data_IF_425678456321
#
_entry.id   IF_425678456321
#
_cell.length_a   1.000
_cell.length_b   1.000
_cell.length_c   1.000
_cell.angle_alpha   90.00
_cell.angle_beta   90.00
_cell.angle_gamma   90.00
#
_symmetry.space_group_name_H-M   'P 1'
#
loop_
_entity.id
_entity.type
_entity.pdbx_description
1 polymer ?
#
# COMPACT_ATOMS: atom_id res chain seq x y z
N UNK A 1 -11.03 3.60 33.85
CA UNK A 1 -11.17 1.91 32.68
C UNK A 1 -10.03 2.58 31.63
N UNK A 2 -8.92 1.59 31.13
CA UNK A 2 -8.20 1.53 30.31
C UNK A 2 -8.74 1.82 28.72
N UNK A 3 -8.30 2.80 28.38
CA UNK A 3 -8.68 2.70 26.56
C UNK A 3 -9.59 1.48 25.82
N UNK A 4 -10.20 1.86 25.11
CA UNK A 4 -10.92 1.31 23.82
C UNK A 4 -9.27 0.75 22.73
N UNK A 5 -8.75 -0.22 22.91
CA UNK A 5 -7.76 -0.47 21.78
C UNK A 5 -8.35 -0.68 20.11
N UNK A 6 -8.19 -0.17 19.23
CA UNK A 6 -7.82 -0.10 17.65
C UNK A 6 -6.75 -0.49 16.48
N UNK A 7 -7.10 -1.40 16.47
CA UNK A 7 -5.87 -1.77 15.21
C UNK A 7 -6.43 -1.18 13.60
N UNK A 8 -5.79 -0.66 13.26
CA UNK A 8 -6.21 -0.24 11.73
C UNK A 8 -4.53 -0.55 10.88
N UNK A 9 -5.20 -1.37 10.14
CA UNK A 9 -4.38 -2.27 9.12
C UNK A 9 -4.72 -2.04 7.78
N UNK A 10 -3.28 -0.92 7.35
CA UNK A 10 -3.17 -0.60 6.05
C UNK A 10 -2.97 1.27 6.86
N UNK A 11 -2.14 1.80 6.35
CA UNK A 11 -2.09 3.02 6.30
C UNK A 11 -1.86 3.89 4.94
N UNK A 12 -2.63 3.85 3.53
CA UNK A 12 -3.46 4.13 2.71
C UNK A 12 -4.33 5.30 3.46
N UNK A 13 -4.92 5.81 2.46
CA UNK A 13 -6.05 7.17 2.23
C UNK A 13 -6.51 6.43 3.35
N UNK A 14 -7.67 5.47 3.20
CA UNK A 14 -8.88 4.92 4.26
C UNK A 14 -8.39 4.57 5.63
N UNK A 15 -7.20 4.09 6.01
CA UNK A 15 -6.71 4.06 7.03
C UNK A 15 -6.24 5.00 8.10
N UNK A 16 -5.36 5.98 7.07
CA UNK A 16 -5.40 7.17 7.93
C UNK A 16 -6.51 8.36 8.16
N UNK A 17 -7.53 8.35 7.36
CA UNK A 17 -9.03 8.63 7.49
C UNK A 17 -9.41 8.14 8.93
N UNK A 18 -9.57 6.82 8.81
CA UNK A 18 -10.36 5.90 9.87
C UNK A 18 -9.33 6.67 11.03
N UNK A 19 -8.01 6.36 11.11
CA UNK A 19 -7.46 6.57 12.41
C UNK A 19 -7.59 8.20 13.23
N UNK A 20 -7.43 9.72 11.98
CA UNK A 20 -7.79 10.44 12.19
C UNK A 20 -9.22 10.72 12.63
N UNK A 21 -10.22 10.26 12.11
CA UNK A 21 -11.19 10.40 12.51
C UNK A 21 -11.85 9.90 14.37
N UNK A 22 -11.07 8.68 14.50
CA UNK A 22 -11.19 7.93 15.61
C UNK A 22 -10.46 9.10 16.67
N UNK A 23 -9.15 8.98 16.39
CA UNK A 23 -8.44 10.43 16.92
C UNK A 23 -9.09 11.50 17.46
N UNK A 24 -9.90 12.32 16.71
CA UNK A 24 -10.52 13.17 16.76
C UNK A 24 -11.81 13.10 17.44
N UNK A 25 -12.14 12.53 17.46
CA UNK A 25 -13.92 11.96 17.95
C UNK A 25 -13.96 12.54 19.30
N UNK A 26 -12.97 12.45 19.87
CA UNK A 26 -13.14 12.69 21.93
C UNK A 26 -13.22 11.29 22.39
N UNK A 27 -13.87 10.02 21.78
CA UNK A 27 -13.96 9.14 22.56
C UNK A 27 -12.65 8.66 22.84
N UNK A 28 -12.94 7.78 24.29
CA UNK A 28 -11.22 7.14 24.68
C UNK A 28 -11.15 5.94 24.47
N UNK A 29 -9.99 6.49 22.81
CA UNK A 29 -9.72 5.05 22.06
C UNK A 29 -8.31 5.08 21.91
N UNK A 30 -7.37 4.24 21.98
CA UNK A 30 -6.22 4.15 22.04
C UNK A 30 -6.21 3.42 20.31
N UNK A 31 -5.58 4.39 19.46
CA UNK A 31 -5.61 4.26 17.93
C UNK A 31 -4.04 3.83 17.53
N UNK A 32 -3.88 2.63 16.89
CA UNK A 32 -2.35 2.24 16.26
C UNK A 32 -2.71 1.78 14.84
N UNK A 33 -1.79 2.42 13.59
CA UNK A 33 -2.07 1.95 12.54
C UNK A 33 -0.57 1.22 12.20
N UNK A 34 -0.55 0.22 11.11
CA UNK A 34 -0.07 -0.52 11.33
C UNK A 34 -0.11 -0.55 9.49
N UNK A 35 1.48 -0.51 8.87
CA UNK A 35 2.13 -0.42 7.66
C UNK A 35 2.79 -1.26 6.99
N UNK A 36 2.88 -1.78 6.00
CA UNK A 36 3.68 -3.28 5.42
C UNK A 36 5.46 -2.75 5.92
N UNK A 37 6.12 -4.03 6.59
CA UNK A 37 7.08 -3.53 7.09
C UNK A 37 7.94 -3.07 5.26
N UNK A 38 9.13 -2.36 6.27
CA UNK A 38 10.16 -1.47 5.33
C UNK A 38 9.15 -0.59 4.04
N UNK A 39 7.83 -0.48 4.37
CA UNK A 39 7.02 1.16 3.70
C UNK A 39 6.71 2.26 4.90
N UNK A 40 6.86 3.57 3.84
CA UNK A 40 6.61 4.54 4.70
C UNK A 40 4.90 5.08 3.85
N UNK A 41 4.18 5.60 4.75
CA UNK A 41 2.66 5.90 3.99
C UNK A 41 3.01 6.69 3.31
N UNK A 42 2.80 6.40 1.66
CA UNK A 42 2.51 7.43 0.90
C UNK A 42 1.37 7.59 0.06
N UNK A 43 0.94 8.79 -0.74
CA UNK A 43 0.05 9.17 -1.58
C UNK A 43 -0.26 8.33 -2.97
N UNK A 44 -0.91 7.57 -2.69
CA UNK A 44 -0.88 6.37 -3.46
C UNK A 44 -1.47 7.37 -5.45
N UNK A 45 -2.39 8.38 -4.83
CA UNK A 45 -2.89 8.89 -6.18
C UNK A 45 -1.61 9.57 -7.39
N UNK A 46 -0.46 10.19 -6.28
CA UNK A 46 0.72 10.27 -6.91
C UNK A 46 1.70 9.45 -7.91
N UNK A 47 1.49 8.23 -7.37
CA UNK A 47 2.44 7.01 -7.91
C UNK A 47 2.35 7.04 -9.88
N UNK A 48 1.08 7.20 -10.25
CA UNK A 48 1.28 7.01 -11.62
C UNK A 48 1.19 8.59 -12.48
N UNK A 49 0.62 9.31 -11.54
CA UNK A 49 0.63 10.74 -12.30
C UNK A 49 1.74 11.58 -11.22
N UNK A 50 2.51 11.14 -10.87
CA UNK A 50 3.63 12.17 -10.03
C UNK A 50 4.73 11.90 -10.49
N UNK A 51 5.19 10.05 -9.84
CA UNK A 51 6.40 9.67 -9.99
C UNK A 51 6.34 8.84 -11.34
N UNK A 52 5.94 8.39 -11.49
CA UNK A 52 5.94 7.39 -12.91
C UNK A 52 6.44 7.91 -14.16
N UNK A 53 6.53 8.92 -14.27
CA UNK A 53 5.96 10.21 -15.18
C UNK A 53 7.42 11.46 -14.61
N UNK A 54 8.37 11.39 -14.06
CA UNK A 54 9.36 11.84 -13.66
C UNK A 54 9.03 13.18 -12.87
N UNK A 55 7.93 13.66 -12.37
CA UNK A 55 7.39 14.97 -12.20
C UNK A 55 7.90 15.52 -10.68
N UNK A 56 7.54 13.94 -10.00
CA UNK A 56 7.88 13.76 -8.31
C UNK A 56 8.43 12.52 -8.00
N UNK A 57 9.69 13.24 -6.99
CA UNK A 57 10.52 12.51 -6.21
C UNK A 57 9.67 11.17 -5.45
N UNK A 58 10.23 9.96 -5.19
CA UNK A 58 9.56 8.96 -4.27
C UNK A 58 9.27 9.61 -2.80
N UNK A 59 10.01 10.55 -2.30
CA UNK A 59 10.36 11.17 -1.04
C UNK A 59 8.66 12.47 -0.97
N UNK A 60 9.17 12.92 -2.18
CA UNK A 60 7.41 14.20 -2.34
C UNK A 60 6.38 13.56 -2.05
N UNK A 61 6.00 12.26 -2.10
CA UNK A 61 4.91 11.68 -2.14
C UNK A 61 4.42 11.56 -0.98
N UNK A 62 5.83 11.63 0.48
CA UNK A 62 5.08 10.82 1.51
C UNK A 62 3.91 11.24 2.01
N UNK A 63 2.50 10.34 2.89
CA UNK A 63 1.77 10.80 3.67
C UNK A 63 1.98 11.79 4.88
N UNK A 64 1.47 12.92 5.14
CA UNK A 64 2.17 13.56 6.86
C UNK A 64 1.58 12.57 7.89
N UNK A 65 2.05 12.91 9.09
CA UNK A 65 1.88 11.53 10.15
C UNK A 65 0.81 11.84 10.50
N UNK A 66 -0.43 10.66 10.64
CA UNK A 66 -1.40 10.86 11.14
C UNK A 66 -1.92 10.81 12.73
N UNK A 67 -0.87 11.66 13.28
CA UNK A 67 -0.92 12.29 14.95
C UNK A 67 -1.57 11.00 15.46
N UNK A 68 -1.39 9.47 15.10
CA UNK A 68 -1.21 8.43 15.49
C UNK A 68 0.01 7.40 15.93
N UNK A 69 0.13 6.26 16.52
CA UNK A 69 1.24 5.23 16.85
C UNK A 69 1.19 5.05 15.35
N UNK A 70 1.81 4.66 14.78
CA UNK A 70 2.63 4.10 13.21
C UNK A 70 3.82 3.00 13.50
N UNK A 71 3.00 1.71 13.09
CA UNK A 71 4.15 0.29 13.08
C UNK A 71 4.28 -0.12 11.74
N UNK A 72 5.57 -0.19 11.56
CA UNK A 72 5.83 -0.92 10.22
C UNK A 72 6.19 -2.40 10.43
N UNK A 73 4.80 -2.93 10.93
CA UNK A 73 4.64 -4.77 10.96
C UNK A 73 3.58 -4.82 9.83
N UNK A 74 4.01 -6.17 9.34
CA UNK A 74 2.83 -6.10 8.05
C UNK A 74 1.52 -7.58 8.85
N UNK A 75 0.59 -7.41 9.18
CA UNK A 75 -0.03 -7.84 9.55
C UNK A 75 -0.44 -9.26 8.81
N UNK A 76 -0.46 -11.00 9.43
CA UNK A 76 -0.58 -11.88 8.45
C UNK A 76 -1.54 -12.47 8.47
N UNK A 77 -2.35 -12.49 9.85
CA UNK A 77 -3.88 -12.85 10.06
C UNK A 77 -4.44 -12.28 11.25
N UNK A 78 -5.60 -12.56 11.18
CA UNK A 78 -6.58 -12.08 12.06
C UNK A 78 -7.14 -13.34 13.40
N UNK A 79 -7.42 -13.55 14.38
CA UNK A 79 -8.13 -14.29 14.72
C UNK A 79 -9.41 -13.62 15.60
N UNK A 80 -10.49 -13.68 15.18
CA UNK A 80 -10.75 -13.27 15.49
C UNK A 80 -11.53 -14.21 17.12
N UNK A 81 -11.56 -14.64 17.50
CA UNK A 81 -12.25 -15.36 18.80
C UNK A 81 -11.04 -14.98 19.80
N UNK A 82 -9.69 -14.33 19.18
CA UNK A 82 -8.74 -14.40 20.68
C UNK A 82 -8.82 -12.86 20.18
N UNK A 83 -9.36 -12.29 18.99
CA UNK A 83 -9.00 -10.76 18.66
C UNK A 83 -7.54 -9.95 18.55
N UNK A 84 -7.03 -11.26 17.90
CA UNK A 84 -5.27 -11.04 17.96
C UNK A 84 -4.92 -10.80 16.69
N UNK A 85 -4.19 -9.75 16.07
CA UNK A 85 -3.88 -9.75 14.76
C UNK A 85 -2.38 -10.47 14.86
N UNK A 86 -1.72 -11.39 13.80
CA UNK A 86 -0.02 -12.05 13.81
C UNK A 86 0.30 -11.00 13.00
N UNK A 87 1.52 -10.36 13.36
CA UNK A 87 2.25 -10.00 12.26
C UNK A 87 3.23 -10.28 11.99
N UNK A 88 4.14 -9.82 11.03
CA UNK A 88 5.57 -10.43 10.05
C UNK A 88 6.46 -10.52 11.26
N UNK A 89 6.38 -10.10 12.08
CA UNK A 89 7.46 -10.21 13.34
C UNK A 89 7.55 -11.18 14.32
N UNK A 90 6.60 -12.15 13.77
CA UNK A 90 5.78 -13.01 15.26
C UNK A 90 5.42 -12.64 15.59
N UNK A 91 5.49 -11.25 16.23
CA UNK A 91 4.58 -10.35 17.41
C UNK A 91 3.11 -10.46 17.14
N UNK A 92 2.19 -10.67 18.07
CA UNK A 92 0.96 -11.49 18.30
C UNK A 92 0.08 -10.29 19.42
N UNK A 93 -0.61 -9.37 19.19
CA UNK A 93 -1.56 -8.09 19.73
C UNK A 93 -3.07 -8.50 19.90
N UNK A 94 -3.63 -8.38 20.67
CA UNK A 94 -4.92 -8.20 21.13
C UNK A 94 -4.93 -6.71 20.91
N UNK A 95 -6.24 -6.37 19.88
CA UNK A 95 -7.26 -5.08 20.00
C UNK A 95 -8.98 -5.36 20.43
N UNK A 96 -9.38 -4.65 20.70
CA UNK A 96 -10.84 -4.58 20.99
C UNK A 96 -11.48 -4.38 19.71
N UNK A 97 -11.42 -3.60 18.78
CA UNK A 97 -11.73 -3.65 17.63
C UNK A 97 -10.26 -3.72 16.42
N UNK A 98 -10.66 -4.11 15.11
CA UNK A 98 -9.61 -3.94 14.11
C UNK A 98 -10.22 -3.41 12.56
N UNK A 99 -10.18 -2.49 11.98
CA UNK A 99 -10.31 -1.73 10.63
C UNK A 99 -9.53 -2.12 9.68
N UNK A 100 -9.85 -3.21 8.97
CA UNK A 100 -8.92 -3.41 7.48
C UNK A 100 -9.08 -2.72 6.80
N UNK A 101 -8.14 -1.71 6.46
CA UNK A 101 -7.79 -0.61 5.73
C UNK A 101 -6.80 -1.30 4.62
N UNK A 102 -6.44 -2.58 4.27
CA UNK A 102 -5.20 -2.98 3.31
C UNK A 102 -5.40 -3.08 1.83
N UNK A 103 -6.33 -1.60 1.36
CA UNK A 103 -6.71 -1.24 -0.18
C UNK A 103 -6.67 -3.09 -0.99
N UNK A 104 -6.11 -2.56 -2.05
CA UNK A 104 -6.05 -3.65 -2.93
C UNK A 104 -4.60 -4.08 -3.47
N UNK A 105 -4.58 -5.06 -4.68
CA UNK A 105 -3.26 -5.55 -5.18
C UNK A 105 -3.73 -5.21 -6.94
N UNK A 106 -2.71 -5.52 -7.74
CA UNK A 106 -2.81 -5.61 -8.44
C UNK A 106 -3.54 -7.20 -9.16
N UNK A 107 -4.51 -7.43 -10.21
CA UNK A 107 -4.25 -8.67 -11.03
C UNK A 107 -3.15 -8.83 -11.94
N UNK A 108 -2.81 -10.24 -11.58
CA UNK A 108 -1.70 -10.60 -12.82
C UNK A 108 -2.11 -10.82 -13.60
N UNK A 109 -1.38 -11.07 -14.73
CA UNK A 109 -1.80 -11.74 -16.40
C UNK A 109 -2.28 -13.12 -15.89
N UNK A 110 -3.31 -13.60 -16.89
CA UNK A 110 -2.99 -14.62 -16.59
C UNK A 110 -2.11 -16.09 -17.05
N UNK A 111 -1.56 -16.82 -16.93
CA UNK A 111 -0.90 -18.09 -17.09
C UNK A 111 -1.02 -18.36 -18.06
N UNK A 112 -1.88 -18.44 -19.14
CA UNK A 112 -2.95 -18.96 -19.99
C UNK A 112 -2.59 -17.65 -21.23
N UNK A 113 -1.76 -16.55 -21.17
CA UNK A 113 -1.31 -15.74 -21.74
C UNK A 113 -0.14 -15.94 -22.23
N UNK A 114 -0.19 -16.13 -23.97
CA UNK A 114 1.17 -16.51 -24.74
C UNK A 114 2.03 -15.52 -24.00
N UNK A 115 3.77 -15.69 -23.93
CA UNK A 115 4.30 -14.88 -23.98
C UNK A 115 4.92 -13.89 -22.45
N UNK A 116 3.46 -14.17 -21.78
CA UNK A 116 3.60 -13.51 -20.36
C UNK A 116 4.72 -13.97 -19.84
N UNK A 117 5.41 -15.38 -19.54
CA UNK A 117 6.41 -15.77 -18.78
C UNK A 117 7.66 -14.66 -19.27
N UNK A 118 7.68 -15.34 -20.55
CA UNK A 118 9.20 -14.79 -20.98
C UNK A 118 9.11 -13.20 -21.03
N UNK A 119 7.54 -12.25 -21.04
CA UNK A 119 7.76 -11.03 -20.71
C UNK A 119 7.98 -10.71 -19.29
N UNK A 120 7.82 -11.39 -18.18
CA UNK A 120 8.47 -11.18 -16.97
C UNK A 120 9.91 -11.41 -16.54
N UNK A 121 10.32 -12.74 -17.04
CA UNK A 121 11.73 -12.92 -16.85
C UNK A 121 12.39 -12.02 -17.47
N UNK A 122 12.26 -11.65 -19.07
CA UNK A 122 12.81 -10.26 -19.17
C UNK A 122 12.66 -8.85 -18.43
N UNK A 123 11.72 -8.84 -17.43
CA UNK A 123 11.63 -7.34 -17.01
C UNK A 123 10.27 -6.63 -17.19
N UNK A 124 9.98 -6.80 -18.75
CA UNK A 124 9.27 -6.18 -20.09
C UNK A 124 7.73 -6.33 -19.10
N UNK A 125 7.28 -7.27 -18.40
CA UNK A 125 5.99 -7.28 -17.48
C UNK A 125 6.00 -6.75 -16.33
N UNK A 126 5.35 -5.48 -15.79
CA UNK A 126 5.22 -5.00 -14.62
C UNK A 126 3.84 -4.54 -14.39
N UNK A 127 3.21 -4.28 -13.36
CA UNK A 127 1.85 -3.41 -13.56
C UNK A 127 2.65 -2.22 -12.51
N UNK A 128 1.31 -1.10 -12.45
CA UNK A 128 1.40 0.44 -11.95
C UNK A 128 0.84 0.74 -11.02
N UNK A 129 1.34 0.12 -9.26
CA UNK A 129 0.41 0.17 -8.60
C UNK A 129 1.31 0.34 -6.89
N UNK A 130 2.04 0.77 -6.94
CA UNK A 130 3.06 0.49 -6.39
C UNK A 130 4.22 1.88 -6.36
N UNK A 131 4.90 2.63 -5.20
CA UNK A 131 5.94 2.92 -5.51
C UNK A 131 7.03 2.75 -6.20
N UNK A 132 7.30 1.34 -6.56
CA UNK A 132 7.82 0.50 -6.83
C UNK A 132 7.97 0.35 -8.13
N UNK A 133 6.55 0.19 -8.59
CA UNK A 133 6.43 -0.08 -9.78
C UNK A 133 6.32 0.78 -10.72
N UNK A 134 6.13 2.50 -10.75
CA UNK A 134 6.17 3.69 -10.51
C UNK A 134 7.77 3.50 -11.34
N UNK A 135 8.84 3.43 -10.46
CA UNK A 135 10.33 3.80 -10.55
C UNK A 135 10.50 3.16 -11.38
N UNK A 136 10.32 1.56 -11.24
CA UNK A 136 10.76 0.82 -12.15
C UNK A 136 10.41 1.02 -13.77
N UNK A 137 8.89 1.45 -14.08
CA UNK A 137 8.61 1.97 -15.11
C UNK A 137 9.50 3.03 -15.40
N UNK A 138 9.47 3.99 -14.92
CA UNK A 138 10.23 5.27 -15.15
C UNK A 138 11.42 5.08 -15.17
N UNK A 139 12.19 4.18 -14.61
CA UNK A 139 13.96 4.08 -15.09
C UNK A 139 13.69 2.92 -16.32
N UNK A 140 12.96 2.41 -16.61
CA UNK A 140 13.05 1.17 -17.57
C UNK A 140 13.47 2.32 -18.74
N UNK A 141 12.45 3.52 -18.71
CA UNK A 141 11.63 4.43 -20.38
C UNK A 141 12.48 5.12 -20.27
N UNK A 142 13.62 5.71 -19.42
CA UNK A 142 14.47 6.62 -19.53
C UNK A 142 15.98 5.71 -20.56
N UNK A 143 15.83 4.51 -19.95
CA UNK A 143 17.16 3.59 -20.36
C UNK A 143 16.70 2.90 -21.76
N UNK A 144 15.65 2.92 -22.26
CA UNK A 144 15.24 1.86 -23.67
C UNK A 144 14.76 2.85 -24.66
N UNK A 145 15.56 2.37 -25.88
CA UNK A 145 15.60 3.49 -27.00
C UNK A 145 15.35 2.18 -28.21
N UNK A 146 14.29 2.36 -29.46
CA UNK A 146 13.19 2.62 -29.26
C UNK A 146 12.01 2.39 -28.33
N UNK A 147 11.67 3.52 -27.55
CA UNK A 147 10.33 3.30 -26.61
C UNK A 147 8.35 2.56 -27.67
N UNK A 148 8.18 1.57 -27.03
CA UNK A 148 6.98 0.43 -27.55
C UNK A 148 6.52 0.51 -26.38
N UNK A 149 5.10 0.73 -26.12
CA UNK A 149 4.76 0.46 -24.48
C UNK A 149 2.98 -0.43 -25.08
N UNK A 150 2.94 -1.42 -24.12
CA UNK A 150 1.35 -1.90 -24.17
C UNK A 150 0.88 -1.63 -23.28
N UNK A 151 -0.26 -0.99 -23.13
CA UNK A 151 -0.62 -1.09 -21.79
C UNK A 151 -2.03 -2.28 -21.75
N UNK A 152 -2.11 -3.18 -20.73
CA UNK A 152 -3.50 -4.25 -21.22
C UNK A 152 -4.50 -3.86 -19.70
N UNK A 153 -5.44 -2.80 -19.92
CA UNK A 153 -6.15 -2.43 -19.31
C UNK A 153 -6.45 -1.21 -19.68
N UNK A 154 -7.85 -0.72 -19.74
CA UNK A 154 -8.29 0.43 -20.38
C UNK A 154 -9.11 1.32 -19.15
N UNK A 155 -8.95 0.57 -17.81
CA UNK A 155 -9.38 1.66 -16.90
C UNK A 155 -8.90 3.22 -16.31
N UNK A 156 -9.64 3.96 -15.31
CA UNK A 156 -9.58 5.13 -15.13
C UNK A 156 -7.94 5.12 -14.15
N UNK A 157 -7.07 4.06 -13.75
CA UNK A 157 -5.74 3.91 -12.98
C UNK A 157 -5.13 3.99 -14.76
N UNK A 158 -4.69 4.40 -16.13
CA UNK A 158 -4.21 4.81 -16.47
C UNK A 158 -4.00 5.91 -17.26
N UNK A 159 -4.65 7.16 -16.89
CA UNK A 159 -4.22 8.65 -16.83
C UNK A 159 -3.60 9.38 -16.07
#
# INVERSE_FOLDING_TARGET
>A
MSPLTVAVIGAGAAGTAAARTLHASGVDVAVQVFTRTGERPYNRTLVNKGVAIGLLDPDQIALPDAAVPLRADTARGLDPRSRRVHFNSGRSEKFEAVIIATGSRPRHLDETIIGRDQATDAGRLTTLHSLADAVRVRDFLATTHPVRVLILGGGLGHV
#
